data_IF_552205912039
#
_entry.id   IF_552205912039
#
_cell.length_a   1.000
_cell.length_b   1.000
_cell.length_c   1.000
_cell.angle_alpha   90.00
_cell.angle_beta   90.00
_cell.angle_gamma   90.00
#
_symmetry.space_group_name_H-M   'P 1'
#
loop_
_entity.id
_entity.type
_entity.pdbx_description
1 polymer ?
#
# COMPACT_ATOMS: atom_id res chain seq x y z
N UNK A 1 57.10 -31.75 7.57
CA UNK A 1 56.52 -30.62 8.16
C UNK A 1 55.18 -31.19 8.80
N UNK A 2 54.89 -30.53 9.71
CA UNK A 2 53.40 -31.17 10.18
C UNK A 2 52.03 -30.41 9.38
N UNK A 3 51.29 -30.81 9.03
CA UNK A 3 50.04 -29.83 8.31
C UNK A 3 49.73 -29.30 9.76
N UNK A 4 49.79 -27.60 9.37
CA UNK A 4 48.68 -26.66 10.29
C UNK A 4 47.53 -26.58 9.98
N UNK A 5 47.14 -27.49 11.39
CA UNK A 5 45.24 -27.57 11.21
C UNK A 5 44.75 -25.82 10.85
N UNK A 6 44.03 -26.18 9.78
CA UNK A 6 43.42 -24.96 9.30
C UNK A 6 42.55 -24.24 10.52
N UNK A 7 42.95 -22.92 11.03
CA UNK A 7 41.76 -22.07 12.11
C UNK A 7 40.33 -21.94 12.00
N UNK A 8 39.96 -23.48 12.18
CA UNK A 8 38.61 -23.14 12.47
C UNK A 8 37.68 -21.60 13.06
N UNK A 9 37.98 -20.43 12.37
CA UNK A 9 37.51 -19.56 12.49
C UNK A 9 35.80 -19.39 13.19
N UNK A 10 36.11 -19.12 14.14
CA UNK A 10 34.60 -19.21 15.12
C UNK A 10 33.41 -18.33 14.69
N UNK A 11 32.74 -18.67 13.92
CA UNK A 11 31.48 -18.58 13.38
C UNK A 11 30.66 -17.60 14.54
N UNK A 12 30.48 -16.40 14.62
CA UNK A 12 30.00 -15.31 15.39
C UNK A 12 28.91 -15.37 15.43
N UNK A 13 27.96 -15.14 13.93
CA UNK A 13 27.30 -14.72 13.75
C UNK A 13 25.35 -15.28 14.28
N UNK A 14 25.52 -16.50 14.60
CA UNK A 14 24.48 -17.20 15.51
C UNK A 14 23.96 -16.46 16.64
N UNK A 15 25.36 -15.86 17.89
CA UNK A 15 25.12 -15.24 18.77
C UNK A 15 24.70 -13.50 18.58
N UNK A 16 24.48 -13.37 17.55
CA UNK A 16 23.45 -11.79 16.82
C UNK A 16 22.17 -12.16 16.88
N UNK A 17 21.16 -10.81 17.28
CA UNK A 17 20.11 -10.46 17.18
C UNK A 17 20.11 -9.73 15.89
N UNK A 18 20.52 -10.50 14.93
CA UNK A 18 19.86 -9.41 13.72
C UNK A 18 18.46 -9.69 12.71
N UNK A 19 17.81 -8.69 12.98
CA UNK A 19 16.60 -8.23 12.25
C UNK A 19 16.34 -9.89 11.10
N UNK A 20 15.34 -10.06 10.97
CA UNK A 20 14.43 -11.12 10.25
C UNK A 20 13.18 -10.72 9.82
N UNK A 21 12.89 -10.83 8.55
CA UNK A 21 11.33 -10.25 7.87
C UNK A 21 11.82 -11.21 6.37
N UNK A 22 10.14 -11.63 6.58
CA UNK A 22 9.49 -11.63 5.24
C UNK A 22 9.68 -11.23 3.99
N UNK A 23 9.53 -9.48 4.16
CA UNK A 23 9.57 -8.56 3.56
C UNK A 23 10.50 -8.23 2.67
N UNK A 24 10.32 -8.44 1.67
CA UNK A 24 11.14 -8.19 0.28
C UNK A 24 11.86 -6.77 0.48
N UNK A 25 13.23 -6.57 0.51
CA UNK A 25 13.77 -5.70 -0.06
C UNK A 25 13.78 -5.03 -1.38
N UNK A 26 13.26 -6.03 -2.71
CA UNK A 26 12.38 -5.48 -3.41
C UNK A 26 11.11 -5.51 -3.58
N UNK A 27 10.51 -4.49 -4.29
CA UNK A 27 8.78 -4.34 -3.64
C UNK A 27 8.24 -5.41 -4.88
N UNK A 28 8.69 -5.25 -6.01
CA UNK A 28 7.92 -5.85 -6.98
C UNK A 28 6.40 -5.01 -7.46
N UNK A 29 6.39 -4.26 -7.42
CA UNK A 29 4.62 -3.70 -7.36
C UNK A 29 4.45 -4.02 -8.88
N UNK A 30 4.70 -4.17 -10.04
CA UNK A 30 3.93 -4.31 -10.53
C UNK A 30 3.06 -6.11 -11.14
N UNK A 31 3.74 -6.78 -9.94
CA UNK A 31 2.96 -8.19 -9.88
C UNK A 31 2.09 -7.88 -8.43
N UNK A 32 2.23 -7.05 -7.68
CA UNK A 32 1.76 -7.56 -6.16
C UNK A 32 0.63 -6.31 -6.08
N UNK A 33 0.82 -5.06 -6.66
CA UNK A 33 -0.50 -4.36 -6.80
C UNK A 33 -1.89 -4.84 -7.47
N UNK A 34 -1.94 -5.89 -8.94
CA UNK A 34 -2.69 -6.84 -8.99
C UNK A 34 -3.43 -7.39 -7.73
N UNK A 35 -2.89 -7.80 -7.18
CA UNK A 35 -3.11 -8.97 -5.79
C UNK A 35 -3.37 -7.74 -5.15
N UNK A 36 -3.14 -6.87 -4.72
CA UNK A 36 -3.46 -6.02 -3.50
C UNK A 36 -5.12 -5.70 -3.95
N UNK A 37 -5.25 -5.37 -5.24
CA UNK A 37 -6.76 -4.45 -6.01
C UNK A 37 -7.64 -5.83 -5.88
N UNK A 38 -7.42 -6.55 -6.11
CA UNK A 38 -8.25 -8.34 -6.06
C UNK A 38 -8.48 -8.76 -4.58
N UNK A 39 -7.44 -8.85 -3.91
CA UNK A 39 -8.26 -8.45 -2.11
C UNK A 39 -8.48 -7.69 -1.68
N UNK A 40 -9.04 -6.52 -2.04
CA UNK A 40 -9.78 -5.04 -1.89
C UNK A 40 -11.33 -5.43 -2.12
N UNK A 41 -11.41 -6.09 -3.57
CA UNK A 41 -12.35 -6.34 -4.09
C UNK A 41 -13.03 -7.17 -3.54
N UNK A 42 -12.57 -8.40 -3.12
CA UNK A 42 -12.60 -10.05 -2.23
C UNK A 42 -13.16 -9.18 -1.03
N UNK A 43 -12.73 -8.39 -0.60
CA UNK A 43 -13.07 -8.52 0.62
C UNK A 43 -14.14 -7.13 0.98
N UNK A 44 -14.99 -6.19 -0.16
CA UNK A 44 -15.41 -5.15 -0.27
C UNK A 44 -15.07 -4.00 0.97
N UNK A 45 -13.73 -3.67 0.03
CA UNK A 45 -12.83 -2.80 1.23
C UNK A 45 -13.46 -1.70 1.50
N UNK A 46 -14.05 -0.95 0.19
CA UNK A 46 -14.50 0.35 0.57
C UNK A 46 -16.50 0.23 1.37
N UNK A 47 -16.58 -0.98 1.22
CA UNK A 47 -18.35 -0.92 1.85
C UNK A 47 -17.62 -1.02 2.75
N UNK A 48 -17.26 -1.85 3.23
CA UNK A 48 -16.57 -1.78 5.05
C UNK A 48 -15.83 -0.59 5.40
N UNK A 49 -15.40 0.08 4.63
CA UNK A 49 -14.72 1.72 5.13
C UNK A 49 -16.14 2.32 5.36
N UNK A 50 -17.01 2.47 4.72
CA UNK A 50 -18.62 3.39 4.88
C UNK A 50 -19.05 2.90 5.53
N UNK A 51 -19.50 1.73 5.74
CA UNK A 51 -20.05 1.28 7.21
C UNK A 51 -19.32 1.90 8.19
N UNK A 52 -17.99 1.41 8.85
CA UNK A 52 -17.52 1.67 9.22
C UNK A 52 -17.19 3.21 10.34
N UNK A 53 -17.85 3.89 9.08
CA UNK A 53 -17.43 5.38 9.42
C UNK A 53 -19.24 6.03 9.32
N UNK A 54 -20.40 5.28 9.70
CA UNK A 54 -21.25 5.83 9.21
C UNK A 54 -21.94 6.78 10.10
N UNK A 55 -21.45 7.06 11.46
CA UNK A 55 -21.72 8.15 12.15
C UNK A 55 -20.87 8.75 12.38
N UNK A 56 -19.89 8.77 11.19
CA UNK A 56 -19.02 9.87 11.41
C UNK A 56 -19.35 11.22 10.40
N UNK A 57 -18.88 12.54 10.75
CA UNK A 57 -19.12 13.51 9.57
C UNK A 57 -18.77 13.57 8.61
N UNK A 58 -20.25 13.83 7.56
CA UNK A 58 -19.55 13.24 6.00
C UNK A 58 -18.43 14.33 5.57
N UNK A 59 -17.63 13.82 4.88
CA UNK A 59 -16.97 14.55 3.82
C UNK A 59 -16.85 14.48 2.64
N UNK A 60 -17.51 14.86 1.27
CA UNK A 60 -18.28 14.61 0.00
C UNK A 60 -16.96 15.20 -1.38
N UNK A 61 -16.13 14.43 -1.57
CA UNK A 61 -14.94 15.04 -2.53
C UNK A 61 -16.41 14.35 -3.92
N UNK A 62 -16.66 15.89 -4.70
CA UNK A 62 -17.33 15.47 -5.96
C UNK A 62 -16.02 15.78 -7.20
N UNK A 63 -16.09 14.47 -8.20
CA UNK A 63 -15.13 14.27 -8.67
C UNK A 63 -15.93 15.12 -9.78
N UNK A 64 -15.41 15.82 -10.94
CA UNK A 64 -15.43 16.11 -12.51
C UNK A 64 -15.77 14.94 -13.28
N UNK A 65 -16.88 14.41 -14.01
CA UNK A 65 -16.72 13.71 -15.08
C UNK A 65 -15.69 14.13 -15.76
N UNK A 66 -14.84 13.09 -16.41
CA UNK A 66 -13.88 12.92 -17.67
C UNK A 66 -14.45 13.34 -18.34
N UNK A 67 -14.24 13.63 -19.69
CA UNK A 67 -14.31 13.65 -20.93
C UNK A 67 -13.60 12.14 -21.23
N UNK A 68 -15.22 11.65 -22.19
CA UNK A 68 -14.75 10.24 -22.10
C UNK A 68 -14.17 10.01 -23.40
N UNK A 69 -13.41 11.03 -24.19
CA UNK A 69 -12.63 11.50 -25.41
C UNK A 69 -10.80 11.01 -25.00
N UNK A 70 -10.34 9.58 -25.84
CA UNK A 70 -8.84 9.78 -26.16
C UNK A 70 -8.22 9.16 -24.66
N UNK A 71 -7.19 8.43 -24.65
CA UNK A 71 -6.27 8.25 -23.67
C UNK A 71 -6.37 8.39 -22.17
N UNK A 72 -5.95 8.18 -21.62
CA UNK A 72 -5.57 8.82 -20.29
C UNK A 72 -3.96 8.93 -20.11
N UNK A 73 -3.95 10.45 -19.50
CA UNK A 73 -2.72 10.65 -19.49
C UNK A 73 -2.21 11.53 -18.31
N UNK A 74 -1.16 11.85 -18.06
CA UNK A 74 -0.25 12.10 -16.46
C UNK A 74 -0.94 12.90 -15.87
N UNK A 75 -1.72 14.02 -16.31
CA UNK A 75 -3.01 15.24 -15.83
C UNK A 75 -3.95 14.03 -15.19
N UNK A 76 -4.43 13.18 -15.35
CA UNK A 76 -5.52 12.35 -15.34
C UNK A 76 -4.99 11.59 -14.00
N UNK A 77 -4.03 10.90 -14.41
CA UNK A 77 -3.04 10.39 -13.37
C UNK A 77 -3.21 11.44 -12.22
N UNK A 78 -2.35 12.40 -11.75
CA UNK A 78 -2.02 13.01 -10.97
C UNK A 78 -3.89 13.80 -10.29
N UNK A 79 -4.66 14.25 -11.31
CA UNK A 79 -5.94 14.26 -10.53
C UNK A 79 -6.58 13.69 -9.65
N UNK A 80 -6.31 11.89 -10.00
CA UNK A 80 -7.28 11.33 -9.25
C UNK A 80 -6.23 10.37 -8.16
N UNK A 81 -4.68 10.72 -8.06
CA UNK A 81 -4.16 10.70 -7.25
C UNK A 81 -4.69 11.59 -5.86
N UNK A 82 -4.39 12.95 -6.06
CA UNK A 82 -4.74 13.43 -5.65
C UNK A 82 -5.91 13.19 -4.57
N UNK A 83 -7.37 13.12 -5.56
CA UNK A 83 -8.48 13.30 -5.17
C UNK A 83 -8.71 11.73 -3.87
N UNK A 84 -7.80 10.78 -4.43
CA UNK A 84 -8.03 9.49 -3.36
C UNK A 84 -6.88 9.99 -2.41
N UNK A 85 -5.92 10.88 -2.12
CA UNK A 85 -5.27 10.96 -0.80
C UNK A 85 -6.12 12.22 -0.05
N UNK A 86 -6.75 12.87 -0.59
CA UNK A 86 -7.45 13.96 0.11
C UNK A 86 -8.67 12.70 0.76
N UNK A 87 -9.37 11.68 -0.09
CA UNK A 87 -10.39 11.17 0.56
C UNK A 87 -9.60 9.91 1.81
N UNK A 88 -8.69 9.78 1.42
CA UNK A 88 -8.19 8.48 2.21
C UNK A 88 -7.64 9.26 3.63
N UNK A 89 -7.16 10.32 3.75
CA UNK A 89 -6.72 11.07 4.88
C UNK A 89 -7.90 11.65 5.85
N UNK A 90 -8.96 12.11 4.90
CA UNK A 90 -10.21 12.89 5.60
C UNK A 90 -11.00 11.27 6.38
N UNK A 91 -10.77 10.18 5.88
CA UNK A 91 -11.32 9.06 6.09
C UNK A 91 -10.13 8.87 7.37
N UNK A 92 -9.24 8.35 7.09
CA UNK A 92 -8.55 8.31 8.50
C UNK A 92 -8.52 9.47 9.91
N UNK A 93 -8.98 10.89 9.21
CA UNK A 93 -8.90 11.86 10.50
C UNK A 93 -10.29 11.71 11.11
N UNK A 94 -11.20 10.99 10.80
CA UNK A 94 -12.66 10.65 11.49
C UNK A 94 -13.76 11.12 10.37
N UNK A 95 -13.86 11.26 9.21
CA UNK A 95 -14.80 11.61 8.52
C UNK A 95 -15.30 10.59 8.02
N UNK A 96 -16.40 10.38 7.67
CA UNK A 96 -17.35 9.69 6.17
C UNK A 96 -16.57 10.34 5.35
N UNK A 97 -15.38 10.04 4.00
CA UNK A 97 -15.64 10.42 3.03
C UNK A 97 -15.79 9.31 1.67
N UNK A 98 -16.78 9.86 1.19
CA UNK A 98 -17.59 9.85 0.14
C UNK A 98 -16.87 10.48 -1.12
N UNK A 99 -16.22 9.23 -2.05
CA UNK A 99 -16.11 9.99 -3.52
C UNK A 99 -17.08 9.57 -4.49
N UNK A 100 -17.72 10.60 -5.34
CA UNK A 100 -18.74 10.11 -6.28
C UNK A 100 -18.23 10.63 -7.19
#
# INVERSE_FOLDING_TARGET
MPPSDSDATRDYKDTLFLPKTDFPMRAGLPKREPEFLARWEAMGLRARMLEDAKDRPDFILHDGPPYANGDIHMGHALNKILKDIINRSRHMMGARAVYV
#
